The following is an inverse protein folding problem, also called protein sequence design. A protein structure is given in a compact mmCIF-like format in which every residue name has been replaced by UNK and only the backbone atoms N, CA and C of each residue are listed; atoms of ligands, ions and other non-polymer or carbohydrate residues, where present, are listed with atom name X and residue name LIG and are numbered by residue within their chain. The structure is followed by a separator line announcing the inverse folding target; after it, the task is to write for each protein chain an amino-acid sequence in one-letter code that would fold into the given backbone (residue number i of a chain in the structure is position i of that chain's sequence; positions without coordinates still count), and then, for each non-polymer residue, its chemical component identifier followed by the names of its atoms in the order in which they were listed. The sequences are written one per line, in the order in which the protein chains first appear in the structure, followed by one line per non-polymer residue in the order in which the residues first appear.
data_IF_508603615483
#
_entry.id   IF_508603615483
#
_cell.length_a   1.000
_cell.length_b   1.000
_cell.length_c   1.000
_cell.angle_alpha   90.00
_cell.angle_beta   90.00
_cell.angle_gamma   90.00
#
_symmetry.space_group_name_H-M   'P 1'
#
loop_
_entity.id
_entity.type
_entity.pdbx_description
1 polymer ?
#
# COMPACT_ATOMS: atom_id res chain seq x y z
N UNK A 1 -11.73 -18.06 1.33
CA UNK A 1 -12.90 -17.53 1.10
C UNK A 1 -12.64 -16.57 -0.32
N UNK A 2 -14.35 -16.02 -0.22
CA UNK A 2 -14.42 -14.91 -1.08
C UNK A 2 -15.30 -13.81 -0.23
N UNK A 3 -16.17 -12.96 -1.37
CA UNK A 3 -16.92 -12.31 -0.77
C UNK A 3 -18.46 -12.33 0.02
N UNK A 4 -18.11 -13.71 0.30
CA UNK A 4 -19.52 -13.81 0.40
C UNK A 4 -19.62 -14.68 2.20
N UNK A 5 -19.96 -13.24 2.73
CA UNK A 5 -19.54 -13.76 4.29
C UNK A 5 -19.80 -15.32 5.16
N UNK A 6 -20.98 -16.11 3.91
CA UNK A 6 -21.64 -17.21 4.63
C UNK A 6 -21.01 -17.95 4.21
N UNK A 7 -20.06 -18.20 3.31
CA UNK A 7 -18.98 -19.23 3.39
C UNK A 7 -18.23 -18.82 4.56
N UNK A 8 -17.70 -17.48 5.20
CA UNK A 8 -16.33 -17.76 5.75
C UNK A 8 -16.67 -18.30 7.24
N UNK A 9 -18.18 -17.59 7.32
CA UNK A 9 -18.94 -17.93 8.52
C UNK A 9 -18.71 -19.92 8.68
N UNK A 10 -19.53 -20.71 7.38
CA UNK A 10 -19.48 -22.10 7.43
C UNK A 10 -18.05 -22.62 7.42
N UNK A 11 -16.86 -21.85 6.91
CA UNK A 11 -15.73 -22.68 7.62
C UNK A 11 -15.20 -22.30 8.71
N UNK A 12 -16.12 -21.44 9.26
CA UNK A 12 -15.45 -20.98 10.62
C UNK A 12 -16.10 -21.77 11.72
N UNK A 13 -17.19 -22.31 11.28
CA UNK A 13 -17.84 -23.56 12.22
C UNK A 13 -17.67 -24.70 12.05
N UNK A 14 -16.94 -24.99 10.70
CA UNK A 14 -16.57 -26.32 10.50
C UNK A 14 -15.38 -26.55 11.35
N UNK A 15 -14.14 -25.68 11.43
CA UNK A 15 -13.04 -25.63 11.57
C UNK A 15 -12.39 -25.49 13.58
N UNK A 16 -13.59 -24.05 13.47
CA UNK A 16 -13.28 -23.67 15.14
C UNK A 16 -15.02 -23.25 15.43
N UNK A 17 -15.47 -24.68 15.95
CA UNK A 17 -16.94 -24.45 15.98
C UNK A 17 -17.33 -23.88 17.54
N UNK A 18 -15.96 -23.88 18.44
CA UNK A 18 -16.04 -23.35 19.54
C UNK A 18 -16.12 -22.04 19.94
N UNK A 19 -15.85 -21.01 18.36
CA UNK A 19 -15.19 -19.82 18.08
C UNK A 19 -16.55 -19.20 17.18
N UNK A 20 -17.17 -19.69 17.13
CA UNK A 20 -18.57 -19.20 15.75
C UNK A 20 -19.05 -18.21 16.56
N UNK A 21 -19.96 -18.15 18.13
CA UNK A 21 -20.66 -16.95 18.47
C UNK A 21 -19.51 -15.86 18.90
N UNK A 22 -18.23 -16.32 18.97
CA UNK A 22 -17.19 -14.73 19.39
C UNK A 22 -16.92 -14.01 17.63
N UNK A 23 -16.79 -15.03 16.93
CA UNK A 23 -16.61 -14.25 15.65
C UNK A 23 -17.66 -13.67 15.07
N UNK A 24 -19.21 -13.97 15.30
CA UNK A 24 -20.41 -13.13 15.23
C UNK A 24 -20.41 -12.22 15.98
N UNK A 25 -19.84 -12.30 16.82
CA UNK A 25 -19.94 -10.28 17.98
C UNK A 25 -18.85 -9.55 17.32
N UNK A 26 -17.57 -10.34 16.73
CA UNK A 26 -16.73 -9.61 16.08
C UNK A 26 -17.06 -8.76 14.81
N UNK A 27 -17.80 -9.45 13.73
CA UNK A 27 -18.44 -9.70 12.88
C UNK A 27 -19.11 -8.28 12.82
N UNK A 28 -20.24 -8.00 13.73
CA UNK A 28 -21.01 -7.46 13.91
C UNK A 28 -20.66 -6.08 15.28
N UNK A 29 -19.21 -5.99 15.92
CA UNK A 29 -18.81 -4.66 16.08
C UNK A 29 -18.01 -4.45 14.64
N UNK A 30 -17.24 -5.25 14.20
CA UNK A 30 -17.16 -4.43 12.73
C UNK A 30 -17.86 -3.81 11.74
N UNK A 31 -18.85 -4.36 11.88
CA UNK A 31 -19.91 -3.48 11.02
C UNK A 31 -20.27 -2.58 11.29
N UNK A 32 -20.75 -2.40 12.51
CA UNK A 32 -21.24 -1.11 13.36
C UNK A 32 -20.23 0.00 13.66
N UNK A 33 -18.81 -0.20 13.28
CA UNK A 33 -17.42 0.48 13.51
C UNK A 33 -17.71 1.73 11.95
N UNK A 34 -17.25 3.08 12.49
CA UNK A 34 -17.19 3.80 11.63
C UNK A 34 -15.53 4.40 11.49
N UNK A 35 -15.40 2.95 10.33
CA UNK A 35 -13.74 2.92 10.05
C UNK A 35 -13.42 4.70 9.43
N UNK A 36 -13.74 5.18 8.44
CA UNK A 36 -13.37 6.27 7.91
C UNK A 36 -13.78 7.69 8.92
N UNK A 37 -14.21 7.86 10.14
CA UNK A 37 -13.96 8.94 10.57
C UNK A 37 -12.51 9.28 10.96
N UNK A 38 -12.39 10.50 10.96
CA UNK A 38 -10.96 11.22 11.21
C UNK A 38 -10.45 11.48 12.36
N UNK A 39 -11.34 11.70 13.68
CA UNK A 39 -11.24 11.38 14.63
C UNK A 39 -11.02 10.52 15.34
N UNK A 40 -10.99 9.16 14.94
CA UNK A 40 -10.96 8.02 15.58
C UNK A 40 -9.60 7.82 16.51
N UNK A 41 -9.55 7.32 17.41
CA UNK A 41 -8.38 7.03 18.03
C UNK A 41 -7.68 6.01 17.59
N UNK A 42 -6.18 6.14 17.68
CA UNK A 42 -5.23 5.06 17.06
C UNK A 42 -5.87 3.59 18.40
N UNK A 43 -6.06 2.27 17.96
CA UNK A 43 -5.94 1.21 18.49
C UNK A 43 -5.98 0.25 17.81
N UNK A 44 -5.14 -0.58 18.53
CA UNK A 44 -4.21 -1.80 17.86
C UNK A 44 -5.34 -2.73 17.55
N UNK A 45 -5.25 -3.78 16.29
CA UNK A 45 -6.17 -4.54 15.98
C UNK A 45 -5.96 -5.54 16.95
N UNK A 46 -4.98 -5.76 16.76
CA UNK A 46 -5.49 -7.47 18.11
C UNK A 46 -5.26 -7.22 19.18
N UNK A 47 -5.45 -6.40 19.96
CA UNK A 47 -6.28 -5.87 21.48
C UNK A 47 -7.47 -6.00 20.70
N UNK A 48 -8.42 -5.95 20.34
CA UNK A 48 -9.70 -5.89 19.52
C UNK A 48 -10.26 -7.14 19.69
N UNK A 49 -9.29 -7.84 18.40
CA UNK A 49 -9.97 -9.08 17.98
C UNK A 49 -9.52 -10.39 19.17
N UNK A 50 -8.44 -10.13 19.68
CA UNK A 50 -8.41 -10.92 20.95
C UNK A 50 -8.84 -10.77 21.81
N UNK A 51 -9.40 -9.67 22.47
CA UNK A 51 -11.12 -9.60 23.46
C UNK A 51 -12.12 -10.80 22.36
N UNK A 52 -12.18 -10.64 21.61
CA UNK A 52 -13.30 -11.87 20.87
C UNK A 52 -12.69 -13.04 20.88
N UNK A 53 -12.19 -13.24 19.81
CA UNK A 53 -11.47 -14.72 19.35
C UNK A 53 -10.40 -15.25 20.32
N UNK A 54 -10.22 -15.91 20.87
CA UNK A 54 -9.17 -16.75 21.50
C UNK A 54 -8.46 -17.57 21.03
N UNK A 55 -9.00 -18.33 19.82
CA UNK A 55 -8.35 -19.06 19.33
C UNK A 55 -7.31 -18.48 17.97
N UNK A 56 -5.84 -18.81 18.47
CA UNK A 56 -4.35 -18.39 17.93
C UNK A 56 -4.67 -18.50 16.70
N UNK A 57 -4.70 -19.81 15.84
CA UNK A 57 -4.74 -19.79 14.35
C UNK A 57 -6.03 -19.15 13.85
N UNK A 58 -7.32 -19.41 14.11
CA UNK A 58 -8.11 -18.52 13.48
C UNK A 58 -7.65 -17.15 13.55
N UNK A 59 -7.14 -16.42 14.89
CA UNK A 59 -6.73 -15.19 14.48
C UNK A 59 -5.62 -14.96 13.86
N UNK A 60 -4.54 -15.72 13.47
CA UNK A 60 -3.77 -15.46 12.64
C UNK A 60 -4.24 -15.98 10.77
N UNK A 61 -5.04 -16.45 10.63
CA UNK A 61 -6.27 -17.14 9.44
C UNK A 61 -6.69 -15.53 9.18
N UNK A 62 -7.65 -14.62 10.29
CA UNK A 62 -8.14 -13.55 9.70
C UNK A 62 -6.99 -12.30 9.52
N UNK A 63 -5.98 -12.11 10.44
CA UNK A 63 -4.99 -11.45 10.39
C UNK A 63 -4.39 -11.10 8.80
N UNK A 64 -3.83 -12.45 8.40
CA UNK A 64 -2.78 -13.22 7.56
C UNK A 64 -2.73 -12.25 6.11
N UNK A 65 -4.43 -12.19 5.46
CA UNK A 65 -4.76 -11.61 4.42
C UNK A 65 -4.69 -10.05 4.51
N UNK A 66 -5.30 -9.39 5.48
CA UNK A 66 -5.33 -8.29 6.06
C UNK A 66 -3.96 -7.18 6.40
N UNK A 67 -3.07 -7.84 7.40
CA UNK A 67 -2.11 -6.89 7.08
C UNK A 67 -1.19 -6.90 6.18
N UNK A 68 -0.97 -7.63 5.06
CA UNK A 68 -0.02 -7.92 4.02
C UNK A 68 -0.99 -6.97 2.86
N UNK A 69 -1.97 -6.63 2.75
CA UNK A 69 -2.45 -5.66 1.82
C UNK A 69 -2.86 -4.40 2.66
N UNK A 70 -2.29 -4.34 3.88
CA UNK A 70 -3.03 -3.18 4.55
C UNK A 70 -2.61 -2.50 6.12
N UNK A 71 -1.10 -2.87 6.34
CA UNK A 71 -0.71 -2.76 7.46
C UNK A 71 0.73 -1.88 6.95
N UNK A 72 0.87 -0.97 7.81
CA UNK A 72 2.41 -0.10 7.98
C UNK A 72 2.93 -0.43 9.36
N UNK A 73 2.49 -1.58 10.33
CA UNK A 73 2.66 -1.69 11.48
C UNK A 73 3.69 -3.05 11.58
N UNK A 74 4.68 -3.32 11.95
CA UNK A 74 4.75 -5.12 12.07
C UNK A 74 4.08 -5.50 12.99
N UNK A 75 3.57 -6.66 12.50
CA UNK A 75 2.74 -7.90 13.36
C UNK A 75 1.12 -7.53 13.44
N UNK A 76 0.69 -6.22 13.53
CA UNK A 76 -0.67 -5.31 13.80
C UNK A 76 -0.75 -4.18 12.99
N UNK A 77 -2.08 -4.29 13.49
CA UNK A 77 -2.33 -3.13 12.11
C UNK A 77 -3.45 -1.99 13.54
N UNK A 78 -4.29 -0.73 12.44
CA UNK A 78 -4.71 0.12 13.49
C UNK A 78 -6.44 -0.42 13.21
N UNK A 79 -7.11 -0.27 13.93
CA UNK A 79 -8.38 -1.35 14.11
C UNK A 79 -9.10 -0.37 12.81
N UNK A 80 -9.24 0.59 12.94
CA UNK A 80 -9.91 1.17 11.55
C UNK A 80 -9.58 0.74 10.09
N UNK A 81 -8.18 0.81 10.01
CA UNK A 81 -7.18 0.02 9.06
C UNK A 81 -7.89 -1.47 8.73
N UNK A 82 -7.76 -2.14 9.79
CA UNK A 82 -8.68 -3.35 9.77
C UNK A 82 -9.96 -3.52 9.74
N UNK A 83 -10.77 -3.00 9.85
CA UNK A 83 -11.97 -3.05 9.35
C UNK A 83 -12.64 -2.41 7.98
N UNK A 84 -11.55 -1.77 7.21
CA UNK A 84 -11.58 -1.19 6.02
C UNK A 84 -11.35 -2.35 5.12
N UNK A 85 -10.25 -2.95 5.67
CA UNK A 85 -9.08 -4.32 5.18
C UNK A 85 -10.45 -5.74 5.30
N UNK A 86 -10.87 -5.78 6.35
CA UNK A 86 -11.88 -6.44 7.08
C UNK A 86 -12.94 -6.53 5.78
N UNK A 87 -13.90 -5.41 5.76
CA UNK A 87 -14.55 -5.27 4.68
C UNK A 87 -14.73 -5.21 3.14
N UNK A 88 -13.44 -5.13 2.95
CA UNK A 88 -12.73 -4.94 1.52
C UNK A 88 -12.55 -6.72 0.62
N UNK A 89 -11.88 -7.57 1.78
CA UNK A 89 -11.42 -8.59 1.63
C UNK A 89 -12.80 -9.74 1.75
N UNK A 90 -13.34 -9.61 3.13
CA UNK A 90 -14.34 -10.11 3.32
C UNK A 90 -15.88 -10.12 3.01
N UNK A 91 -16.39 -8.87 2.62
CA UNK A 91 -17.42 -8.62 2.49
C UNK A 91 -17.85 -8.19 0.91
N UNK A 92 -17.05 -7.08 0.74
CA UNK A 92 -17.27 -6.90 -0.83
C UNK A 92 -16.31 -7.38 -2.27
N UNK A 93 -15.48 -8.09 -1.78
CA UNK A 93 -14.19 -8.34 -2.31
C UNK A 93 -13.50 -7.32 -3.25
N UNK A 94 -12.62 -7.90 -3.82
CA UNK A 94 -11.27 -7.30 -4.67
C UNK A 94 -12.47 -7.22 -6.44
N UNK A 95 -12.23 -5.74 -6.63
CA UNK A 95 -12.28 -5.15 -8.10
C UNK A 95 -11.08 -5.33 -9.11
N UNK A 96 -11.01 -5.54 -10.01
CA UNK A 96 -9.74 -5.21 -10.97
C UNK A 96 -10.59 -4.48 -12.17
N UNK A 97 -10.08 -2.95 -12.47
CA UNK A 97 -10.72 -2.66 -13.87
C UNK A 97 -10.20 -3.65 -15.11
N UNK A 98 -11.24 -3.51 -15.92
CA UNK A 98 -10.96 -3.60 -17.03
C UNK A 98 -10.06 -2.75 -18.14
N UNK A 99 -8.70 -3.42 -18.65
CA UNK A 99 -7.63 -2.79 -18.69
C UNK A 99 -6.66 -2.52 -17.55
N UNK A 100 -7.37 -3.21 -16.76
CA UNK A 100 -5.72 -2.84 -15.47
C UNK A 100 -6.14 -1.14 -14.75
N UNK A 101 -4.52 -0.86 -13.76
CA UNK A 101 -4.63 0.40 -13.14
C UNK A 101 -4.08 1.81 -14.35
N UNK A 102 -3.84 0.82 -15.28
CA UNK A 102 -3.63 2.17 -16.07
C UNK A 102 -5.13 3.32 -16.75
N UNK A 103 -6.14 2.03 -17.14
CA UNK A 103 -7.40 2.55 -17.45
C UNK A 103 -7.62 3.93 -16.01
N UNK A 104 -7.69 3.08 -14.97
CA UNK A 104 -7.89 3.96 -14.01
C UNK A 104 -7.30 5.40 -14.28
N UNK A 105 -5.93 5.00 -13.99
CA UNK A 105 -4.83 6.29 -14.52
C UNK A 105 -5.23 7.45 -15.94
N UNK A 106 -5.54 6.85 -16.82
CA UNK A 106 -6.33 7.71 -18.16
C UNK A 106 -7.36 8.14 -17.52
N UNK A 107 -8.37 7.65 -17.11
CA UNK A 107 -9.58 8.83 -17.13
C UNK A 107 -9.45 9.86 -15.75
N UNK A 108 -8.09 9.44 -14.47
CA UNK A 108 -8.28 10.70 -13.81
C UNK A 108 -7.25 11.77 -14.37
N UNK A 109 -5.98 11.16 -15.55
CA UNK A 109 -5.94 12.76 -16.40
C UNK A 109 -6.95 13.50 -16.96
N UNK A 110 -7.56 12.30 -17.53
CA UNK A 110 -8.49 13.14 -18.72
C UNK A 110 -9.38 13.66 -17.75
N UNK A 111 -9.52 13.65 -16.74
CA UNK A 111 -10.36 14.86 -15.53
C UNK A 111 -9.62 15.89 -14.95
N UNK A 112 -8.00 15.53 -14.88
CA UNK A 112 -7.26 16.98 -14.66
C UNK A 112 -7.20 18.21 -15.60
N UNK A 113 -7.35 17.40 -17.12
CA UNK A 113 -7.19 18.00 -18.32
C UNK A 113 -8.56 18.83 -18.61
N UNK A 114 -10.02 18.32 -18.69
CA UNK A 114 -11.15 18.99 -18.60
C UNK A 114 -11.33 20.06 -17.80
N UNK A 115 -10.52 20.04 -16.10
CA UNK A 115 -10.76 21.21 -15.02
C UNK A 115 -9.83 22.03 -15.26
N UNK A 116 -8.75 22.00 -16.45
CA UNK A 116 -7.66 23.15 -16.85
C UNK A 116 -6.43 22.63 -15.69
N UNK A 117 -6.30 21.73 -14.48
CA UNK A 117 -5.36 21.46 -13.93
C UNK A 117 -3.96 21.09 -14.55
N UNK A 118 -2.72 21.28 -14.36
CA UNK A 118 -1.46 20.73 -14.99
C UNK A 118 -0.88 19.52 -14.07
N UNK A 119 -0.11 18.57 -15.22
CA UNK A 119 0.98 17.63 -14.23
C UNK A 119 1.91 18.08 -15.17
N UNK A 120 3.03 17.88 -14.14
CA UNK A 120 4.08 18.13 -14.34
C UNK A 120 4.85 16.45 -14.33
N UNK A 121 5.15 16.00 -15.45
CA UNK A 121 6.24 14.99 -15.12
C UNK A 121 7.61 15.33 -15.42
N UNK A 122 8.29 14.29 -14.50
CA UNK A 122 9.67 13.87 -14.88
C UNK A 122 10.14 15.34 -13.85
N UNK A 123 9.54 16.17 -13.00
CA UNK A 123 9.51 17.57 -12.09
C UNK A 123 9.24 17.34 -10.69
N UNK A 124 10.27 16.59 -10.23
CA UNK A 124 10.00 16.69 -8.60
C UNK A 124 10.23 17.57 -7.88
N UNK A 125 9.50 17.65 -6.55
CA UNK A 125 9.67 18.54 -5.63
C UNK A 125 10.65 18.11 -5.12
N UNK A 126 11.60 19.10 -4.89
CA UNK A 126 13.37 19.40 -4.17
C UNK A 126 13.02 20.23 -2.81
N UNK A 127 12.00 20.80 -2.68
CA UNK A 127 12.28 21.65 -1.33
C UNK A 127 10.80 22.13 -1.03
N UNK A 128 10.54 22.05 -0.28
CA UNK A 128 9.31 23.00 0.20
C UNK A 128 9.61 24.07 0.52
N UNK A 129 9.86 25.81 0.44
CA UNK A 129 9.63 26.57 0.91
C UNK A 129 8.58 27.07 2.11
N UNK A 130 9.08 27.65 3.09
CA UNK A 130 8.32 28.04 4.07
C UNK A 130 9.20 29.33 4.74
N UNK A 131 8.16 30.43 4.78
CA UNK A 131 8.55 31.70 5.77
C UNK A 131 7.81 31.82 6.98
N UNK A 132 9.28 31.87 8.56
CA UNK A 132 8.82 31.46 9.73
C UNK A 132 7.53 29.61 9.58
N UNK A 133 6.21 29.38 10.32
CA UNK A 133 5.84 28.36 10.25
C UNK A 133 4.89 28.31 9.31
N UNK A 134 4.98 28.57 8.06
CA UNK A 134 3.79 28.55 7.06
C UNK A 134 4.65 28.47 5.83
N UNK A 135 4.12 27.42 4.94
CA UNK A 135 4.35 27.17 3.67
C UNK A 135 3.64 27.69 2.33
N UNK A 136 4.99 28.40 1.53
CA UNK A 136 4.59 29.57 0.36
C UNK A 136 5.08 29.06 -1.00
N UNK A 137 5.58 28.06 -0.91
CA UNK A 137 5.54 27.42 -2.29
C UNK A 137 6.97 26.38 -2.56
N UNK A 138 7.22 25.59 -3.50
CA UNK A 138 8.44 24.61 -3.86
C UNK A 138 9.11 25.01 -4.41
N UNK A 139 10.65 24.54 -4.52
CA UNK A 139 11.31 24.28 -5.54
C UNK A 139 11.61 22.75 -5.97
N UNK A 140 11.23 23.12 -7.55
CA UNK A 140 11.47 21.54 -8.57
C UNK A 140 13.04 21.43 -8.46
N UNK A 141 12.93 19.98 -8.96
CA UNK A 141 14.34 19.33 -9.39
C UNK A 141 14.87 20.09 -10.44
N UNK A 142 14.59 21.19 -11.03
CA UNK A 142 14.81 21.64 -12.01
C UNK A 142 15.23 22.84 -11.87
N UNK A 143 14.81 23.40 -11.04
CA UNK A 143 14.77 25.02 -10.32
C UNK A 143 13.85 26.23 -10.32
N UNK A 144 12.87 25.55 -11.09
CA UNK A 144 11.73 26.16 -10.73
C UNK A 144 10.89 27.17 -9.37
N UNK A 145 10.76 27.49 -9.09
CA UNK A 145 9.91 28.27 -7.69
C UNK A 145 8.48 28.26 -8.40
N UNK A 146 7.70 27.33 -7.97
CA UNK A 146 6.13 27.31 -7.68
C UNK A 146 5.61 27.63 -6.67
N UNK A 147 5.14 29.01 -6.04
CA UNK A 147 4.08 29.61 -5.02
C UNK A 147 3.05 29.38 -4.93
N UNK A 148 2.92 28.78 -3.72
CA UNK A 148 1.26 28.22 -3.51
C UNK A 148 1.23 28.76 -1.61
N UNK A 149 0.07 29.03 -1.61
CA UNK A 149 -0.41 29.31 0.05
C UNK A 149 -0.58 28.37 0.52
N UNK A 150 -0.99 26.68 -0.38
CA UNK A 150 -1.82 25.34 0.30
C UNK A 150 -0.72 24.46 -0.69
N UNK A 151 -0.17 23.27 0.10
CA UNK A 151 0.54 22.30 -0.48
C UNK A 151 -0.16 21.06 -0.05
N UNK A 152 -1.01 19.91 -0.87
CA UNK A 152 -0.81 18.95 -0.40
C UNK A 152 0.46 17.88 -0.85
N UNK A 153 0.91 17.36 0.06
CA UNK A 153 1.88 16.21 -0.30
C UNK A 153 1.26 14.84 -0.09
N UNK A 154 1.53 13.82 -1.05
CA UNK A 154 1.35 12.53 -1.35
C UNK A 154 2.61 11.68 -0.99
N UNK A 155 4.06 12.74 -0.74
CA UNK A 155 5.67 11.97 -0.57
C UNK A 155 5.53 10.50 0.16
N UNK A 156 4.34 11.04 1.82
CA UNK A 156 4.80 10.39 2.57
C UNK A 156 5.12 11.23 3.91
N UNK A 157 5.11 11.11 4.97
CA UNK A 157 4.93 11.84 6.32
C UNK A 157 6.60 12.03 6.54
N UNK A 158 7.76 11.04 6.80
CA UNK A 158 8.97 11.88 6.88
C UNK A 158 9.68 12.63 5.35
N UNK A 159 8.99 11.47 4.39
CA UNK A 159 10.18 12.34 2.99
C UNK A 159 9.02 13.80 3.04
N UNK A 160 7.81 13.95 3.09
CA UNK A 160 7.68 15.34 3.11
C UNK A 160 8.05 15.99 4.14
N UNK A 161 8.47 16.25 5.40
CA UNK A 161 9.08 16.96 6.99
C UNK A 161 10.40 16.73 6.04
N UNK A 162 11.19 16.44 5.16
CA UNK A 162 12.65 16.13 5.13
C UNK A 162 13.04 17.03 3.72
N UNK A 163 11.63 17.31 2.64
CA UNK A 163 11.74 18.52 1.97
C UNK A 163 11.85 19.66 2.29
N UNK A 164 11.42 20.11 3.92
CA UNK A 164 10.82 21.58 4.23
C UNK A 164 12.92 21.90 4.23
N UNK A 165 12.76 23.40 4.07
CA UNK A 165 13.83 23.92 4.01
C UNK A 165 14.48 24.74 5.39
N UNK A 166 13.75 24.60 6.57
CA UNK A 166 13.90 25.24 7.64
C UNK A 166 13.47 23.83 8.77
N UNK A 167 14.38 23.54 8.77
CA UNK A 167 14.02 22.38 9.79
C UNK A 167 14.09 22.53 11.14
N UNK A 168 14.13 23.82 11.84
CA UNK A 168 13.86 23.85 13.10
C UNK A 168 12.56 24.22 13.22
N UNK A 169 11.87 24.19 12.62
CA UNK A 169 9.78 23.63 12.68
C UNK A 169 9.70 22.59 13.07
N UNK A 170 10.18 21.49 12.25
CA UNK A 170 10.08 20.14 12.53
C UNK A 170 11.14 19.03 13.34
N UNK A 171 11.56 19.93 14.12
CA UNK A 171 12.69 19.05 14.70
C UNK A 171 11.75 18.61 16.31
N UNK A 172 10.44 18.80 16.22
CA UNK A 172 9.51 18.43 17.13
C UNK A 172 9.13 17.23 17.05
N UNK A 173 8.93 16.96 16.06
CA UNK A 173 7.69 16.18 14.97
C UNK A 173 8.89 14.68 14.17
N UNK A 174 9.21 13.82 14.80
CA UNK A 174 9.84 12.91 14.04
C UNK A 174 8.90 11.63 13.51
N UNK A 175 8.15 11.67 12.60
CA UNK A 175 7.39 10.13 11.74
C UNK A 175 8.42 9.33 11.60
N UNK A 176 7.83 8.24 12.13
CA UNK A 176 8.74 6.94 11.96
C UNK A 176 8.69 6.50 10.43
N UNK A 177 10.19 6.30 10.11
CA UNK A 177 9.96 5.75 8.66
C UNK A 177 9.51 4.04 8.67
N UNK A 178 9.02 3.70 7.61
CA UNK A 178 7.62 2.48 7.56
C UNK A 178 9.15 1.26 7.35
N UNK A 179 8.37 0.16 8.17
CA UNK A 179 9.56 -0.87 7.67
C UNK A 179 9.20 -1.72 6.91
N UNK A 180 8.44 -1.93 6.36
CA UNK A 180 7.91 -3.50 5.80
C UNK A 180 7.91 -2.74 4.51
N UNK A 181 9.02 -4.00 3.40
CA UNK A 181 9.16 -3.58 2.06
C UNK A 181 8.62 -5.61 1.93
N UNK A 182 8.63 -4.87 0.33
CA UNK A 182 8.84 -6.67 -0.70
C UNK A 182 9.59 -7.16 -1.82
N UNK A 183 9.94 -8.54 -1.81
CA UNK A 183 10.31 -8.35 -3.38
C UNK A 183 9.17 -8.99 -3.65
N UNK A 184 9.17 -8.52 -4.79
CA UNK A 184 7.76 -9.11 -6.14
C UNK A 184 8.35 -9.88 -7.08
N UNK A 185 7.86 -11.01 -7.57
CA UNK A 185 8.26 -12.03 -8.87
C UNK A 185 7.25 -12.07 -9.17
N UNK A 186 7.60 -11.68 -10.89
CA UNK A 186 6.64 -11.23 -12.21
C UNK A 186 7.20 -12.33 -12.98
N UNK A 187 6.58 -13.21 -13.57
CA UNK A 187 6.65 -14.03 -14.58
C UNK A 187 5.61 -15.11 -15.41
N UNK A 188 5.85 -15.18 -16.62
CA UNK A 188 5.11 -15.56 -17.60
C UNK A 188 5.61 -16.69 -17.84
N UNK A 189 4.65 -17.84 -18.39
CA UNK A 189 4.53 -19.03 -18.89
C UNK A 189 3.51 -19.23 -20.24
N UNK A 190 3.69 -20.04 -21.25
CA UNK A 190 2.63 -19.81 -22.63
C UNK A 190 0.98 -20.59 -21.65
N UNK A 191 1.69 -21.41 -20.44
CA UNK A 191 0.36 -21.89 -19.62
C UNK A 191 -0.26 -21.09 -18.62
N UNK A 192 -1.60 -20.59 -18.74
CA UNK A 192 -2.30 -20.26 -17.72
C UNK A 192 -2.79 -21.08 -16.76
N UNK A 193 -3.03 -20.09 -15.26
CA UNK A 193 -2.97 -20.98 -14.32
C UNK A 193 -3.62 -22.00 -14.22
N UNK A 194 -5.00 -21.85 -14.29
CA UNK A 194 -6.53 -22.50 -14.89
C UNK A 194 -5.86 -23.84 -15.96
N UNK A 195 -5.34 -24.06 -16.58
CA UNK A 195 -5.46 -25.14 -17.08
C UNK A 195 -3.78 -25.80 -16.43
N UNK A 196 -3.09 -25.32 -15.79
CA UNK A 196 -2.32 -26.12 -14.77
C UNK A 196 -3.14 -26.30 -13.04
N UNK A 197 -4.79 -26.43 -13.32
CA UNK A 197 -5.76 -27.01 -12.29
C UNK A 197 -5.49 -25.89 -11.35
N UNK A 198 -5.11 -24.81 -11.29
CA UNK A 198 -5.15 -23.48 -10.18
C UNK A 198 -6.24 -22.54 -11.04
N UNK A 199 -7.24 -22.04 -9.87
CA UNK A 199 -8.37 -21.48 -10.22
C UNK A 199 -8.43 -20.48 -9.30
N UNK A 200 -8.18 -20.10 -8.11
CA UNK A 200 -8.23 -18.89 -7.20
C UNK A 200 -7.31 -18.30 -7.95
N UNK A 201 -7.97 -16.62 -7.90
CA UNK A 201 -7.13 -15.49 -7.96
C UNK A 201 -5.64 -15.17 -7.05
N UNK A 202 -6.19 -15.22 -5.78
CA UNK A 202 -5.09 -15.25 -4.73
C UNK A 202 -5.48 -15.93 -3.59
N UNK A 203 -3.63 -16.37 -3.33
CA UNK A 203 -3.78 -17.42 -2.71
C UNK A 203 -2.25 -16.79 -1.52
N UNK A 204 -2.94 -16.40 0.01
CA UNK A 204 -2.01 -16.73 0.95
C UNK A 204 -1.34 -17.67 1.37
N UNK A 205 -0.07 -17.81 1.21
CA UNK A 205 0.70 -19.10 1.55
C UNK A 205 1.44 -18.36 2.70
N UNK A 206 1.25 -19.97 3.80
CA UNK A 206 2.21 -19.89 4.43
C UNK A 206 2.48 -20.87 5.44
N UNK A 207 3.74 -21.32 5.40
CA UNK A 207 4.81 -22.70 6.00
C UNK A 207 5.22 -22.42 7.14
N UNK A 208 4.90 -21.14 7.99
CA UNK A 208 5.66 -20.63 9.27
C UNK A 208 4.35 -21.80 10.27
N UNK A 209 5.12 -21.86 11.56
CA UNK A 209 3.93 -22.17 12.30
C UNK A 209 2.90 -21.12 13.19
N UNK A 210 3.73 -20.18 12.94
CA UNK A 210 3.29 -18.68 13.62
C UNK A 210 3.47 -17.71 12.13
N UNK A 211 2.05 -17.27 11.60
CA UNK A 211 2.38 -16.10 10.65
C UNK A 211 2.93 -14.90 11.20
N UNK A 212 4.06 -14.51 10.50
CA UNK A 212 5.11 -13.25 10.59
C UNK A 212 5.15 -12.48 9.86
N UNK A 213 4.25 -10.91 10.15
CA UNK A 213 4.00 -9.56 9.17
C UNK A 213 5.16 -8.84 9.59
N UNK A 214 6.90 -9.09 9.63
CA UNK A 214 7.54 -7.71 9.79
C UNK A 214 8.77 -7.99 9.06
N UNK A 215 9.45 -7.09 9.19
CA UNK A 215 10.75 -6.90 8.52
C UNK A 215 11.88 -8.40 8.44
N UNK A 216 11.91 -9.15 7.82
CA UNK A 216 12.55 -10.27 7.90
C UNK A 216 13.83 -10.01 8.18
N UNK A 217 14.62 -10.80 9.30
CA UNK A 217 16.63 -10.80 9.54
C UNK A 217 17.10 -11.25 7.94
N UNK A 218 16.35 -12.18 7.31
CA UNK A 218 17.46 -12.41 5.87
C UNK A 218 16.75 -11.72 5.15
N UNK A 219 17.11 -11.58 4.08
CA UNK A 219 16.95 -10.94 2.48
C UNK A 219 15.52 -11.17 2.03
N UNK A 220 14.76 -11.59 2.64
CA UNK A 220 13.43 -12.02 2.33
C UNK A 220 12.83 -13.28 2.94
N UNK A 221 11.42 -13.23 3.55
CA UNK A 221 10.94 -14.01 4.01
C UNK A 221 10.09 -15.33 3.16
N UNK A 222 10.90 -16.51 2.80
CA UNK A 222 10.38 -17.44 1.76
C UNK A 222 8.84 -18.24 2.34
N UNK A 223 9.06 -18.50 3.85
CA UNK A 223 7.81 -19.31 4.31
C UNK A 223 6.35 -18.35 4.05
N UNK A 224 6.59 -17.35 3.44
CA UNK A 224 5.10 -16.88 3.94
C UNK A 224 4.89 -15.90 2.15
N UNK A 225 4.09 -15.80 1.44
CA UNK A 225 4.20 -15.23 0.77
C UNK A 225 2.29 -14.98 -0.25
N UNK A 226 2.45 -13.94 -0.89
CA UNK A 226 1.19 -13.86 -1.94
C UNK A 226 1.51 -14.32 -3.13
N UNK A 227 0.57 -14.89 -3.58
CA UNK A 227 0.64 -15.64 -4.85
C UNK A 227 -0.78 -15.00 -5.92
N UNK A 228 -1.03 -14.06 -6.60
CA UNK A 228 -1.50 -13.72 -7.23
C UNK A 228 -1.45 -14.07 -8.85
N UNK A 229 -2.66 -14.52 -9.45
CA UNK A 229 -3.40 -15.17 -10.61
C UNK A 229 -4.19 -14.13 -11.49
N UNK A 230 -3.40 -13.27 -12.24
CA UNK A 230 -4.14 -12.15 -12.88
C UNK A 230 -5.10 -12.84 -13.81
N UNK A 231 -5.18 -13.76 -14.38
CA UNK A 231 -5.59 -14.69 -15.71
C UNK A 231 -6.81 -15.22 -14.81
N UNK A 232 -6.84 -15.35 -13.64
CA UNK A 232 -8.02 -15.94 -12.95
C UNK A 232 -9.52 -15.07 -12.77
N UNK A 233 -8.86 -14.06 -12.99
CA UNK A 233 -10.32 -13.03 -12.83
C UNK A 233 -11.15 -12.92 -13.91
N UNK A 234 -12.67 -12.71 -13.93
CA UNK A 234 -13.70 -12.36 -15.14
C UNK A 234 -12.70 -11.60 -16.04
N UNK A 235 -12.78 -11.85 -17.17
CA UNK A 235 -12.61 -10.97 -18.39
C UNK A 235 -11.04 -11.40 -18.35
N UNK A 236 -10.21 -11.99 -18.30
CA UNK A 236 -8.87 -12.06 -18.55
C UNK A 236 -8.47 -11.88 -20.02
N UNK A 237 -8.12 -10.93 -20.43
CA UNK A 237 -7.55 -10.60 -21.78
C UNK A 237 -5.79 -11.21 -22.17
N UNK A 238 -5.28 -11.59 -20.96
CA UNK A 238 -3.50 -11.95 -21.08
C UNK A 238 -3.43 -13.26 -22.26
N UNK A 239 -2.63 -13.21 -22.69
CA UNK A 239 -2.67 -14.40 -23.74
C UNK A 239 -1.78 -15.32 -23.30
N UNK A 240 -0.68 -14.84 -22.38
CA UNK A 240 0.26 -16.36 -21.67
C UNK A 240 0.18 -16.03 -19.99
N UNK A 241 0.16 -17.04 -19.40
CA UNK A 241 -0.24 -17.41 -17.96
C UNK A 241 0.86 -16.16 -17.84
N UNK A 242 0.11 -15.08 -16.53
CA UNK A 242 0.50 -14.45 -15.64
C UNK A 242 0.54 -14.86 -14.22
N UNK A 243 1.78 -14.87 -13.47
CA UNK A 243 2.21 -15.85 -11.99
C UNK A 243 2.89 -14.04 -11.64
N UNK A 244 2.29 -14.11 -10.05
CA UNK A 244 3.04 -12.80 -9.38
C UNK A 244 3.27 -13.55 -8.04
N UNK A 245 4.27 -13.63 -7.19
CA UNK A 245 4.44 -13.57 -5.67
C UNK A 245 5.29 -12.42 -4.79
N UNK A 246 4.70 -12.39 -4.11
CA UNK A 246 5.19 -11.38 -2.69
C UNK A 246 5.34 -11.41 -2.07
N UNK A 247 6.84 -11.31 -1.03
CA UNK A 247 7.42 -11.93 0.08
C UNK A 247 8.33 -10.68 0.85
N UNK A 248 7.69 -10.92 2.07
CA UNK A 248 8.04 -9.74 3.13
C UNK A 248 9.89 -10.15 2.90
N UNK A 249 10.16 -8.47 2.58
CA UNK A 249 12.07 -8.22 2.82
C UNK A 249 12.48 -7.31 3.46
N UNK A 250 13.69 -7.29 3.71
CA UNK A 250 14.86 -6.64 4.26
C UNK A 250 15.21 -5.19 3.00
N UNK A 251 14.72 -4.00 3.12
CA UNK A 251 15.29 -3.27 2.56
C UNK A 251 16.99 -3.12 2.81
N UNK A 252 17.36 -2.71 4.58
CA UNK A 252 18.77 -2.99 4.69
C UNK A 252 19.82 -3.70 3.87
N UNK A 253 19.80 -4.85 3.87
CA UNK A 253 20.14 -6.03 3.36
C UNK A 253 20.40 -6.13 1.56
N UNK A 254 19.14 -5.68 1.42
CA UNK A 254 18.76 -5.25 -0.22
C UNK A 254 19.60 -3.80 -0.62
N UNK A 255 20.04 -2.76 0.29
CA UNK A 255 20.70 -1.82 -0.02
C UNK A 255 22.07 -2.06 0.07
N UNK A 256 22.26 -2.73 0.88
CA UNK A 256 23.84 -3.20 0.63
C UNK A 256 24.38 -4.05 0.22
N UNK A 257 23.34 -5.21 -0.30
CA UNK A 257 24.08 -5.90 -1.44
C UNK A 257 23.60 -5.36 -2.71
N UNK A 258 23.27 -4.31 -3.03
CA UNK A 258 23.19 -3.71 -4.21
C UNK A 258 24.44 -2.78 -4.62
N UNK A 259 24.94 -2.90 -3.69
CA UNK A 259 26.89 -2.21 -3.80
C UNK A 259 27.15 -3.17 -4.97
N UNK A 260 27.36 -4.56 -4.89
CA UNK A 260 27.50 -5.19 -5.94
C UNK A 260 26.66 -5.84 -6.77
N UNK A 261 26.44 -5.42 -7.87
CA UNK A 261 25.98 -5.52 -8.92
C UNK A 261 25.55 -7.11 -9.31
N UNK A 262 26.25 -7.99 -9.51
CA UNK A 262 26.69 -9.15 -9.57
C UNK A 262 26.11 -10.49 -8.71
N UNK A 263 26.38 -10.32 -7.33
CA UNK A 263 25.46 -10.35 -5.99
C UNK A 263 24.42 -9.94 -6.17
N UNK A 264 23.67 -9.09 -6.24
CA UNK A 264 22.31 -8.29 -6.21
C UNK A 264 21.20 -9.43 -7.22
N UNK A 265 22.23 -9.34 -8.69
CA UNK A 265 21.37 -10.09 -9.43
C UNK A 265 21.36 -11.44 -9.37
N UNK A 266 21.91 -12.03 -8.88
CA UNK A 266 22.12 -13.68 -8.18
C UNK A 266 21.19 -13.78 -7.22
N UNK A 267 21.42 -12.96 -6.62
CA UNK A 267 19.81 -13.35 -5.07
C UNK A 267 18.59 -12.88 -5.70
N UNK A 268 18.82 -12.16 -6.92
CA UNK A 268 17.17 -12.03 -7.57
C UNK A 268 16.99 -13.25 -8.41
N UNK A 269 17.75 -14.33 -8.78
CA UNK A 269 17.67 -15.57 -9.38
C UNK A 269 16.98 -16.50 -8.39
N UNK A 270 17.84 -16.12 -7.13
CA UNK A 270 17.33 -16.84 -6.25
C UNK A 270 15.89 -16.51 -5.93
N UNK A 271 15.71 -15.64 -5.99
CA UNK A 271 13.91 -15.41 -5.42
C UNK A 271 12.99 -15.54 -6.39
N UNK A 272 13.38 -15.91 -7.27
CA UNK A 272 12.72 -16.53 -8.28
C UNK A 272 12.84 -17.36 -8.38
N UNK A 273 13.80 -18.73 -8.30
CA UNK A 273 13.77 -19.76 -7.65
C UNK A 273 12.71 -20.55 -6.52
N UNK A 274 13.22 -19.57 -5.57
CA UNK A 274 12.19 -19.71 -4.30
C UNK A 274 10.82 -19.92 -4.52
N UNK A 275 10.70 -18.94 -5.53
CA UNK A 275 9.19 -18.22 -5.88
C UNK A 275 8.65 -19.70 -6.86
N UNK A 276 9.38 -19.99 -7.40
CA UNK A 276 8.63 -21.01 -8.43
C UNK A 276 8.73 -22.67 -7.27
N UNK A 277 9.56 -22.57 -6.54
CA UNK A 277 9.43 -23.31 -5.71
C UNK A 277 8.25 -23.52 -4.57
N UNK A 278 7.53 -22.62 -4.37
CA UNK A 278 6.36 -21.85 -3.77
C UNK A 278 5.50 -22.37 -5.07
N UNK A 279 4.92 -22.12 -5.75
CA UNK A 279 3.94 -22.17 -6.72
C UNK A 279 3.98 -23.66 -7.15
N UNK A 280 5.44 -24.36 -7.07
CA UNK A 280 5.14 -26.06 -7.44
C UNK A 280 4.18 -26.44 -6.19
N UNK A 281 4.01 -26.04 -5.01
CA UNK A 281 3.01 -26.79 -4.06
C UNK A 281 2.02 -27.16 -4.74
N UNK A 282 1.49 -26.25 -4.92
CA UNK A 282 0.07 -26.09 -5.64
C UNK A 282 -0.04 -26.19 -7.13
N UNK A 283 0.25 -25.94 -8.03
CA UNK A 283 1.01 -26.75 -9.68
C UNK A 283 2.25 -27.45 -9.70
N UNK A 284 2.25 -28.97 -9.11
CA UNK A 284 3.53 -29.34 -9.60
C UNK A 284 3.67 -29.80 -10.85
N UNK A 285 2.76 -29.46 -12.46
CA UNK A 285 3.25 -29.41 -13.52
C UNK A 285 3.98 -28.25 -14.14
N UNK A 286 4.09 -27.21 -13.53
CA UNK A 286 4.34 -25.93 -13.73
C UNK A 286 6.26 -26.40 -14.35
N UNK A 287 6.13 -26.13 -15.12
CA UNK A 287 7.18 -25.93 -16.36
C UNK A 287 8.29 -24.95 -16.34
N UNK A 288 9.37 -24.89 -15.22
CA UNK A 288 10.32 -22.98 -15.02
C UNK A 288 11.02 -22.68 -16.34
N UNK A 289 11.31 -24.33 -17.65
CA UNK A 289 12.13 -24.66 -18.72
C UNK A 289 11.31 -23.54 -19.67
N UNK A 290 10.01 -22.95 -19.01
CA UNK A 290 9.52 -22.09 -20.56
C UNK A 290 8.50 -20.41 -19.93
N UNK A 291 9.71 -19.95 -19.18
CA UNK A 291 9.45 -19.06 -18.90
C UNK A 291 9.91 -17.76 -20.07
N UNK A 292 8.98 -17.02 -20.12
CA UNK A 292 9.34 -16.30 -21.92
C UNK A 292 9.37 -14.68 -21.10
N UNK A 293 8.94 -14.04 -20.21
CA UNK A 293 9.65 -13.41 -19.13
C UNK A 293 9.57 -13.12 -17.64
N UNK A 294 10.23 -12.95 -17.31
CA UNK A 294 10.57 -12.54 -15.70
C UNK A 294 11.12 -10.86 -15.40
N UNK A 295 10.53 -10.58 -14.25
CA UNK A 295 10.64 -9.60 -13.21
C UNK A 295 11.11 -9.77 -11.63
N UNK A 296 11.85 -9.03 -11.23
CA UNK A 296 12.05 -9.38 -9.69
C UNK A 296 12.43 -7.79 -9.60
N UNK A 297 11.23 -7.20 -8.97
CA UNK A 297 11.72 -6.01 -7.54
C UNK A 297 11.89 -6.34 -6.25
N UNK A 298 13.01 -5.58 -6.05
CA UNK A 298 13.43 -5.46 -4.43
C UNK A 298 13.01 -4.44 -3.56
N UNK A 299 12.78 -4.14 -2.38
CA UNK A 299 12.97 -3.05 -1.45
C UNK A 299 13.67 -1.95 -2.38
N UNK A 300 14.82 -1.81 -2.76
CA UNK A 300 15.68 -0.86 -3.19
C UNK A 300 14.67 -0.09 -4.96
N UNK A 301 14.08 -1.03 -5.38
CA UNK A 301 13.36 -1.32 -6.18
C UNK A 301 12.39 0.10 -6.25
N UNK A 302 11.63 -0.71 -5.56
CA UNK A 302 9.96 0.32 -4.75
C UNK A 302 11.01 1.63 -3.83
N UNK A 303 12.06 1.98 -3.61
CA UNK A 303 12.78 2.69 -2.98
C UNK A 303 12.39 3.86 -4.61
N UNK A 304 13.24 3.25 -5.30
CA UNK A 304 13.42 4.04 -6.59
C UNK A 304 12.48 4.53 -7.33
N UNK A 305 11.33 4.21 -7.05
CA UNK A 305 10.06 4.55 -8.10
C UNK A 305 9.17 5.41 -7.07
N UNK A 306 9.04 5.21 -6.06
CA UNK A 306 7.85 5.80 -5.07
C UNK A 306 8.81 6.93 -4.35
N UNK A 307 10.38 7.52 -4.29
CA UNK A 307 10.51 7.87 -3.57
C UNK A 307 10.60 7.38 -1.75
N UNK A 308 9.95 6.40 -1.45
CA UNK A 308 9.93 6.18 0.05
C UNK A 308 10.99 5.68 0.79
N UNK A 309 11.29 6.38 2.05
CA UNK A 309 12.29 5.98 2.72
C UNK A 309 12.16 4.48 2.71
N UNK A 310 13.83 3.85 2.77
CA UNK A 310 13.41 2.45 3.12
C UNK A 310 12.91 1.52 2.08
N UNK A 311 12.41 2.38 0.83
CA UNK A 311 11.18 1.11 0.02
C UNK A 311 10.25 0.34 0.73
N UNK A 312 9.79 1.36 1.90
CA UNK A 312 8.63 0.96 2.66
C UNK A 312 7.40 0.95 1.53
N UNK A 313 6.15 -0.22 1.34
CA UNK A 313 4.84 -0.48 1.01
C UNK A 313 3.94 0.81 1.25
N UNK A 314 3.46 0.80 2.62
CA UNK A 314 2.31 1.57 3.09
C UNK A 314 2.75 2.24 3.77
N UNK A 315 4.27 3.35 3.63
CA UNK A 315 4.83 4.53 4.44
C UNK A 315 4.60 4.22 5.63
N UNK A 316 4.87 5.13 6.46
CA UNK A 316 5.30 5.73 7.81
C UNK A 316 3.84 5.02 8.47
N UNK A 317 4.34 4.36 9.92
CA UNK A 317 3.51 3.77 10.88
C UNK A 317 2.53 4.77 11.55
N UNK A 318 2.85 6.37 11.74
CA UNK A 318 2.01 7.01 11.77
C UNK A 318 1.47 8.46 10.69
N UNK A 319 0.14 7.82 10.94
CA UNK A 319 -0.20 8.18 10.12
C UNK A 319 -1.17 9.62 10.33
N UNK A 320 -1.26 10.48 9.66
CA UNK A 320 -2.21 12.23 9.96
C UNK A 320 -3.34 12.03 9.37
N UNK A 321 -4.38 11.46 9.97
CA UNK A 321 -5.72 11.56 9.99
C UNK A 321 -6.00 12.84 9.19
N UNK A 322 -6.06 14.13 9.65
CA UNK A 322 -6.65 15.17 9.65
C UNK A 322 -5.87 15.61 8.42
N UNK A 323 -4.45 14.78 8.24
CA UNK A 323 -3.50 15.23 7.13
C UNK A 323 -2.09 16.85 7.51
N UNK A 324 -2.59 16.94 9.08
CA UNK A 324 -2.38 18.55 9.73
C UNK A 324 -0.50 17.73 9.13
N UNK A 325 0.10 18.94 9.27
CA UNK A 325 1.32 18.78 9.73
C UNK A 325 2.09 19.93 10.52
N UNK A 326 3.02 19.96 10.87
CA UNK A 326 3.54 21.56 11.63
C UNK A 326 3.91 22.36 11.01
N UNK A 327 3.62 22.42 9.92
CA UNK A 327 3.94 23.48 8.80
C UNK A 327 2.55 24.54 8.49
N UNK A 328 1.64 25.61 9.19
CA UNK A 328 0.33 25.99 8.04
C UNK A 328 0.78 26.01 6.50
N UNK A 329 -0.43 25.52 6.51
CA UNK A 329 -0.63 25.49 4.57
C UNK A 329 0.10 24.41 4.27
N UNK A 330 1.07 23.38 4.62
CA UNK A 330 1.07 22.29 4.24
C UNK A 330 0.55 20.77 5.00
N UNK A 331 -0.16 19.79 4.00
CA UNK A 331 -1.02 19.10 4.24
C UNK A 331 -0.73 17.62 4.12
N UNK A 332 -0.84 16.62 4.68
CA UNK A 332 -0.49 15.21 3.94
C UNK A 332 -1.80 14.96 3.46
N UNK A 333 -1.65 13.74 2.21
CA UNK A 333 -2.89 12.98 1.23
C UNK A 333 -2.18 11.46 0.96
N UNK A 334 -3.13 11.34 0.73
CA UNK A 334 -2.16 9.44 0.43
C UNK A 334 -2.28 8.74 1.30
N UNK A 335 -1.48 7.71 1.51
CA UNK A 335 -0.57 6.81 2.10
C UNK A 335 -0.81 7.30 3.44
N UNK A 336 0.07 8.57 4.01
CA UNK A 336 0.12 8.56 5.37
C UNK A 336 -0.84 9.53 6.15
N UNK A 337 -2.02 9.68 5.23
CA UNK A 337 -2.89 10.46 5.67
C UNK A 337 -4.19 8.99 6.41
N UNK A 338 -3.84 7.62 5.96
CA UNK A 338 -3.94 6.95 6.60
C UNK A 338 -5.15 5.67 5.43
N UNK A 339 -5.85 6.59 4.81
CA UNK A 339 -6.09 5.51 3.29
C UNK A 339 -5.13 5.04 2.50
N UNK A 340 -5.07 3.46 2.57
CA UNK A 340 -3.70 2.93 1.97
C UNK A 340 -4.78 2.53 0.18
N UNK A 341 -4.15 2.17 -0.60
CA UNK A 341 -4.64 1.51 -2.05
C UNK A 341 -4.66 2.78 -3.33
N UNK A 342 -5.15 2.04 -4.13
CA UNK A 342 -5.30 3.15 -5.17
C UNK A 342 -6.75 4.13 -4.63
N UNK A 343 -8.16 3.33 -4.60
CA UNK A 343 -9.16 4.13 -4.14
C UNK A 343 -8.92 4.62 -2.49
N UNK A 344 -8.22 4.14 -1.90
CA UNK A 344 -7.64 4.91 -0.68
C UNK A 344 -6.85 6.29 -0.89
N UNK A 345 -6.00 6.14 -1.59
CA UNK A 345 -5.64 7.32 -2.28
C UNK A 345 -6.33 8.27 -2.66
N UNK A 346 -7.23 7.93 -3.37
CA UNK A 346 -8.05 9.03 -4.46
C UNK A 346 -8.87 9.88 -3.10
N UNK A 347 -9.87 8.74 -1.75
CA UNK A 347 -10.52 9.42 -1.26
C UNK A 347 -9.74 10.48 -0.64
N UNK A 348 -8.28 9.99 0.21
CA UNK A 348 -7.80 11.11 0.71
C UNK A 348 -7.45 11.99 -0.02
N UNK A 349 -7.26 12.45 -1.23
CA UNK A 349 -6.80 13.54 -2.05
C UNK A 349 -7.65 14.40 -1.71
N UNK A 350 -9.47 13.97 -2.03
CA UNK A 350 -10.74 14.14 -2.25
C UNK A 350 -11.02 14.76 -0.95
N UNK A 351 -10.74 13.87 0.44
CA UNK A 351 -11.41 14.58 2.04
C UNK A 351 -10.28 15.41 2.33
N UNK A 352 -8.72 15.70 1.71
CA UNK A 352 -8.16 16.73 2.33
C UNK A 352 -7.93 17.66 1.14
N UNK A 353 -8.85 18.01 0.10
CA UNK A 353 -9.01 19.11 -0.90
C UNK A 353 -9.70 19.69 -0.29
N UNK A 354 -10.75 19.10 -0.22
CA UNK A 354 -12.27 19.55 0.66
C UNK A 354 -12.30 20.30 2.41
N UNK A 355 -11.13 19.29 3.00
CA UNK A 355 -11.02 19.95 4.32
C UNK A 355 -10.21 21.14 4.08
N UNK A 356 -9.21 21.33 3.98
CA UNK A 356 -7.80 22.27 4.03
C UNK A 356 -8.16 23.28 2.64
N UNK A 357 -8.67 22.88 1.63
CA UNK A 357 -9.15 23.96 0.14
C UNK A 357 -10.30 24.60 0.75
N UNK A 358 -11.75 23.91 0.17
CA UNK A 358 -12.59 23.83 0.03
C UNK A 358 -13.43 24.72 1.34
N UNK A 359 -13.42 24.11 2.24
CA UNK A 359 -13.93 24.02 3.34
C UNK A 359 -13.39 25.37 4.52
N UNK A 360 -12.01 26.06 4.12
CA UNK A 360 -11.15 26.98 5.05
C UNK A 360 -11.60 28.26 4.35
N UNK A 361 -12.01 28.75 4.77
CA UNK A 361 -12.65 30.51 5.17
C UNK A 361 -11.51 31.38 4.63
N UNK A 362 -10.27 31.35 5.22
CA UNK A 362 -9.24 31.89 5.13
C UNK A 362 -8.17 31.74 3.86
N UNK A 363 -8.87 31.08 2.87
CA UNK A 363 -7.95 30.38 1.41
C UNK A 363 -9.23 31.09 0.26
N UNK A 364 -10.16 31.33 0.51
CA UNK A 364 -11.87 31.24 -0.04
C UNK A 364 -11.68 33.11 -0.40
N UNK A 365 -10.75 33.69 0.49
CA UNK A 365 -10.80 35.25 0.02
C UNK A 365 -9.87 35.37 -0.99
N UNK A 366 -8.95 34.77 -1.09
CA UNK A 366 -7.43 35.39 -2.25
C UNK A 366 -7.46 34.58 -3.42
N UNK A 367 -9.33 34.26 -3.99
CA UNK A 367 -9.28 33.51 -5.37
C UNK A 367 -8.97 34.55 -6.51
N UNK A 368 -8.11 36.04 -6.28
CA UNK A 368 -7.89 37.08 -7.21
C UNK A 368 -5.87 36.43 -7.68
N UNK A 369 -5.37 35.53 -7.28
CA UNK A 369 -4.41 35.37 -7.95
C UNK A 369 -4.01 33.86 -8.41
N UNK A 370 -4.51 33.78 -9.60
CA UNK A 370 -4.29 33.06 -10.72
C UNK A 370 -2.93 33.67 -11.27
N UNK A 371 -1.66 32.90 -11.00
CA UNK A 371 -0.38 32.72 -11.64
C UNK A 371 -0.49 32.15 -12.84
N UNK A 372 -0.12 33.63 -13.90
CA UNK A 372 0.16 33.29 -14.56
C UNK A 372 2.01 32.87 -15.04
N UNK A 373 1.96 31.72 -15.33
CA UNK A 373 3.20 31.20 -15.37
C UNK A 373 3.95 32.04 -16.59
N UNK A 374 4.94 33.65 -16.61
CA UNK A 374 5.35 34.12 -18.21
C UNK A 374 6.75 32.49 -18.08
N UNK A 375 6.34 32.70 -19.64
CA UNK A 375 7.26 31.78 -20.42
C UNK A 375 8.55 32.62 -20.81
N UNK A 376 9.54 31.96 -20.27
CA UNK A 376 10.65 32.31 -20.88
C UNK A 376 11.91 30.98 -20.20
#
# INVERSE_FOLDING_TARGET
FNNDIELLKSEIATQFPDQVENFLRLLEHILNFNEVALDNKLVMAKDVVDSFISNHLLREMIFCPLLIYGSAWENDMDFSQFVIMFKSIYLEGFGRSRGGVRRVLELLRERIEEVGAEVCYRNGVKEILTHGNQSVGVITDRGQEVMAPLILSCAGYPETLSLINDQNETKRVKPRTGKLSFTETIFTLPEKPASLGLNQTIIFHNDAQTYSYQRPQELYDKRSAVICLPNNFVDDDYQEGVYRLTMMANYDLWKELNQDKSAYNDKKAEVLQDSLMILKKYMPALKSDQISFQDIFTPTTVEHYTGHFGGCVYGSPDKSRDGTTPIKGLFLCGTDQGFLGIVGSMLSGISMANLHGFMNPSLASDSSTIITTSTL
#
